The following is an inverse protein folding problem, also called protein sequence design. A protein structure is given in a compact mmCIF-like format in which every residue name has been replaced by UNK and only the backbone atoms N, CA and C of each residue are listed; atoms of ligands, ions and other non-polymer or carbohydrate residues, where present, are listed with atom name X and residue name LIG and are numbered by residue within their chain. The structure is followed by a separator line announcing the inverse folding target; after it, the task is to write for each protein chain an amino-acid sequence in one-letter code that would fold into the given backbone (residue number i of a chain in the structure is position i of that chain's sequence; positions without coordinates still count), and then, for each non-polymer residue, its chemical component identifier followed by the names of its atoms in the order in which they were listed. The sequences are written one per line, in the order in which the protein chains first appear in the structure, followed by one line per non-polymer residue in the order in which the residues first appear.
data_IF_529601841447
#
_entry.id   IF_529601841447
#
_cell.length_a   1.000
_cell.length_b   1.000
_cell.length_c   1.000
_cell.angle_alpha   90.00
_cell.angle_beta   90.00
_cell.angle_gamma   90.00
#
_symmetry.space_group_name_H-M   'P 1'
#
loop_
_entity.id
_entity.type
_entity.pdbx_description
1 polymer ?
#
# COMPACT_ATOMS: atom_id res chain seq x y z
N UNK A 1 -10.31 9.13 -0.89
CA UNK A 1 -9.85 8.13 -0.17
C UNK A 1 -8.55 9.36 -0.75
N UNK A 2 -7.13 9.76 0.59
CA UNK A 2 -5.94 9.80 0.48
C UNK A 2 -5.13 9.53 1.08
N UNK A 3 -3.93 8.95 0.19
CA UNK A 3 -2.95 7.73 0.83
C UNK A 3 -1.86 9.32 1.21
N UNK A 4 -1.70 9.06 2.78
CA UNK A 4 -0.93 10.08 3.49
C UNK A 4 0.51 9.40 3.72
N UNK A 5 1.84 9.67 3.46
CA UNK A 5 3.00 8.87 3.62
C UNK A 5 3.75 10.37 3.92
N UNK A 6 4.19 10.03 5.91
CA UNK A 6 5.10 10.81 6.84
C UNK A 6 6.19 9.59 6.54
N UNK A 7 7.53 10.66 6.45
CA UNK A 7 8.53 10.13 6.49
C UNK A 7 9.70 11.12 7.50
N UNK A 8 10.45 10.94 8.27
CA UNK A 8 10.66 11.20 9.76
C UNK A 8 12.17 10.51 10.01
N UNK A 9 12.73 11.46 10.15
CA UNK A 9 14.28 10.62 10.83
C UNK A 9 14.50 11.07 12.57
N UNK A 10 14.03 10.44 13.12
CA UNK A 10 14.21 10.03 14.34
C UNK A 10 15.51 9.33 15.04
N UNK A 11 16.19 10.33 16.04
CA UNK A 11 17.20 9.42 16.76
C UNK A 11 17.99 8.47 15.42
N UNK A 12 18.70 8.94 14.37
CA UNK A 12 19.21 8.17 13.39
C UNK A 12 18.57 6.60 12.73
N UNK A 13 16.93 7.08 12.93
CA UNK A 13 16.20 6.13 12.54
C UNK A 13 15.57 6.53 11.53
N UNK A 14 15.02 5.88 10.24
CA UNK A 14 14.06 6.42 8.97
C UNK A 14 12.56 5.75 9.60
N UNK A 15 11.67 6.69 9.83
CA UNK A 15 10.16 6.46 9.93
C UNK A 15 9.81 6.23 8.75
N UNK A 16 8.62 5.61 8.30
CA UNK A 16 7.70 5.93 7.47
C UNK A 16 6.39 5.23 8.23
N UNK A 17 5.48 6.21 8.12
CA UNK A 17 3.96 6.07 8.71
C UNK A 17 3.39 6.51 7.50
N UNK A 18 2.41 5.23 7.34
CA UNK A 18 1.53 5.12 5.81
C UNK A 18 -0.18 5.26 6.47
N UNK A 19 -0.43 6.38 6.13
CA UNK A 19 -2.07 6.19 6.72
C UNK A 19 -3.20 6.71 5.84
N UNK A 20 -4.11 6.48 5.84
CA UNK A 20 -5.17 6.84 4.66
C UNK A 20 -6.27 7.88 5.43
N UNK A 21 -6.59 9.06 4.53
CA UNK A 21 -7.25 10.21 5.32
C UNK A 21 -8.59 10.16 3.98
N UNK A 22 -9.55 11.47 4.53
CA UNK A 22 -10.54 11.82 3.35
C UNK A 22 -10.87 10.71 2.70
N UNK A 23 -11.45 9.75 3.61
CA UNK A 23 -12.10 8.51 3.00
C UNK A 23 -13.62 8.88 2.78
N UNK A 24 -14.44 8.92 1.75
CA UNK A 24 -15.50 9.30 1.28
C UNK A 24 -16.67 8.44 1.28
N UNK A 25 -17.75 8.61 1.74
CA UNK A 25 -19.03 7.88 2.07
C UNK A 25 -18.97 6.75 0.71
N UNK A 26 -19.09 6.68 0.07
CA UNK A 26 -18.64 6.00 -1.03
C UNK A 26 -17.98 5.32 -1.38
N UNK A 27 -16.52 5.27 -0.42
CA UNK A 27 -15.67 4.55 -0.88
C UNK A 27 -15.66 3.62 0.67
N UNK A 28 -16.79 3.87 1.59
CA UNK A 28 -16.59 3.06 2.74
C UNK A 28 -17.43 1.92 2.00
N UNK A 29 -18.95 2.45 1.45
CA UNK A 29 -19.15 1.36 1.04
C UNK A 29 -18.72 0.40 0.08
N UNK A 30 -17.86 0.91 -1.20
CA UNK A 30 -16.93 0.20 -1.94
C UNK A 30 -16.57 -0.92 -0.92
N UNK A 31 -15.47 -0.43 0.61
CA UNK A 31 -14.94 -1.41 1.15
C UNK A 31 -15.86 -2.49 1.68
N UNK A 32 -17.38 -1.90 2.51
CA UNK A 32 -18.26 -2.77 2.74
C UNK A 32 -18.64 -3.63 1.87
N UNK A 33 -18.98 -3.65 0.28
CA UNK A 33 -19.99 -4.70 -0.04
C UNK A 33 -18.81 -5.27 -0.88
N UNK A 34 -17.25 -5.10 -1.40
CA UNK A 34 -16.40 -5.92 -2.28
C UNK A 34 -14.95 -6.65 -0.82
N UNK A 35 -15.62 -5.98 0.44
CA UNK A 35 -14.90 -6.46 1.53
C UNK A 35 -13.58 -6.43 1.72
N UNK A 36 -13.01 -6.27 2.94
CA UNK A 36 -11.56 -5.41 3.22
C UNK A 36 -10.36 -6.25 2.62
N UNK A 37 -10.05 -5.25 2.06
CA UNK A 37 -8.84 -5.60 0.60
C UNK A 37 -7.48 -5.89 1.90
N UNK A 38 -6.98 -6.72 2.01
CA UNK A 38 -5.43 -7.25 1.89
C UNK A 38 -4.59 -6.77 1.40
N UNK A 39 -3.56 -5.79 1.77
CA UNK A 39 -2.35 -6.21 1.04
C UNK A 39 -1.13 -6.37 1.66
N UNK A 40 0.21 -6.85 0.86
CA UNK A 40 1.19 -7.06 1.64
C UNK A 40 1.93 -5.92 1.63
N UNK A 41 2.61 -5.65 3.48
CA UNK A 41 3.29 -4.56 3.69
C UNK A 41 4.74 -5.05 3.73
N UNK A 42 5.02 -6.23 3.36
CA UNK A 42 6.45 -6.99 3.39
C UNK A 42 7.05 -7.25 1.90
N UNK A 43 7.32 -8.28 1.96
CA UNK A 43 8.14 -9.07 0.51
C UNK A 43 9.51 -7.79 0.25
N UNK A 44 9.44 -7.99 -1.36
CA UNK A 44 10.74 -7.22 -2.11
C UNK A 44 10.20 -5.66 -2.25
N UNK A 45 11.27 -4.85 -1.54
CA UNK A 45 10.99 -3.60 -0.97
C UNK A 45 11.56 -2.62 -2.63
N UNK A 46 10.98 -2.40 -3.55
CA UNK A 46 11.43 -1.71 -4.62
C UNK A 46 10.94 -0.31 -5.15
N UNK A 47 12.29 0.62 -5.08
CA UNK A 47 11.92 1.82 -5.39
C UNK A 47 10.75 2.04 -6.89
N UNK A 48 10.35 3.48 -6.96
CA UNK A 48 9.19 3.47 -7.83
C UNK A 48 9.82 3.45 -9.33
N UNK A 49 9.86 2.88 -10.12
CA UNK A 49 10.92 2.86 -11.76
C UNK A 49 12.15 1.95 -10.87
N UNK A 50 12.74 1.28 -10.00
CA UNK A 50 13.57 0.91 -10.16
C UNK A 50 12.97 -0.76 -10.52
N UNK A 51 14.31 -1.61 -10.93
CA UNK A 51 14.37 -2.98 -11.38
C UNK A 51 14.27 -4.05 -10.25
N UNK A 52 15.19 -3.77 -9.35
CA UNK A 52 15.97 -4.54 -8.37
C UNK A 52 15.28 -4.02 -6.88
N UNK A 53 15.12 -4.95 -6.39
CA UNK A 53 14.60 -4.71 -4.92
C UNK A 53 15.77 -4.10 -4.17
N UNK A 54 15.70 -3.33 -3.04
CA UNK A 54 16.66 -2.44 -2.38
C UNK A 54 16.77 -3.27 -1.25
N UNK A 55 15.58 -4.06 -0.88
CA UNK A 55 15.51 -5.13 0.46
C UNK A 55 14.24 -5.95 0.18
N UNK A 56 14.14 -6.96 1.33
CA UNK A 56 13.61 -7.84 1.27
C UNK A 56 13.45 -8.28 2.62
N UNK A 57 12.15 -8.20 3.30
CA UNK A 57 11.61 -8.05 4.39
C UNK A 57 10.38 -9.16 4.90
N UNK A 58 9.86 -9.49 5.71
CA UNK A 58 9.34 -10.72 5.78
C UNK A 58 7.83 -10.27 5.49
N UNK A 59 6.95 -11.41 4.57
CA UNK A 59 5.46 -10.98 4.45
C UNK A 59 4.81 -10.67 5.85
N UNK A 60 4.31 -9.73 5.64
CA UNK A 60 3.05 -9.17 6.55
C UNK A 60 1.94 -8.43 5.53
N UNK A 61 1.00 -9.38 6.03
CA UNK A 61 -0.32 -8.67 5.42
C UNK A 61 -1.46 -7.89 6.36
N UNK A 62 -1.97 -6.69 5.71
CA UNK A 62 -2.73 -5.81 5.86
C UNK A 62 -4.06 -5.53 5.48
N UNK A 63 -5.18 -5.03 6.54
CA UNK A 63 -6.56 -4.33 5.52
C UNK A 63 -6.68 -3.47 5.56
N UNK A 64 -7.18 -3.07 4.17
CA UNK A 64 -7.10 -1.57 4.18
C UNK A 64 -8.84 -1.12 4.41
N UNK A 65 -9.29 -0.03 4.78
CA UNK A 65 -8.49 0.75 5.69
C UNK A 65 -8.20 0.72 7.01
N UNK A 66 -8.91 -0.47 7.70
CA UNK A 66 -9.06 -0.49 9.36
C UNK A 66 -7.25 -1.20 10.21
N UNK A 67 -6.39 -1.77 9.26
CA UNK A 67 -5.65 -1.74 10.24
C UNK A 67 -4.10 -0.17 9.83
N UNK A 68 -4.84 0.53 9.58
CA UNK A 68 -3.97 1.64 9.29
C UNK A 68 -4.14 3.20 10.12
N UNK A 69 -3.24 3.78 10.62
CA UNK A 69 -2.27 3.76 9.99
C UNK A 69 -1.16 2.56 10.39
N UNK A 70 -0.38 2.18 9.47
CA UNK A 70 1.00 1.48 9.46
C UNK A 70 2.36 2.23 9.68
N UNK A 71 3.33 2.16 11.00
CA UNK A 71 4.66 2.52 11.49
C UNK A 71 5.36 1.47 10.69
N UNK A 72 6.50 1.99 10.38
CA UNK A 72 8.03 1.11 10.08
C UNK A 72 8.72 1.59 10.29
N UNK A 73 10.14 1.24 11.11
CA UNK A 73 11.18 1.95 10.99
C UNK A 73 12.74 1.25 10.53
N UNK A 74 13.15 2.17 9.75
CA UNK A 74 14.47 1.34 9.11
C UNK A 74 15.61 2.09 10.02
N UNK A 75 16.66 1.02 10.36
CA UNK A 75 17.91 1.75 11.46
C UNK A 75 18.78 1.61 10.39
N UNK A 76 20.00 2.39 10.57
CA UNK A 76 20.92 2.43 10.29
C UNK A 76 22.02 1.40 10.49
N UNK A 77 21.52 0.59 11.70
CA UNK A 77 22.16 -0.61 12.30
C UNK A 77 22.13 -1.82 11.57
N UNK A 78 21.10 -1.67 10.82
CA UNK A 78 19.86 -3.02 10.18
C UNK A 78 20.70 -2.48 8.78
N UNK A 79 20.68 -1.72 8.33
CA UNK A 79 20.58 -1.01 6.91
C UNK A 79 21.90 -0.92 6.39
N UNK A 80 22.79 0.20 7.15
CA UNK A 80 23.59 0.71 7.16
C UNK A 80 23.29 1.87 6.06
N UNK A 81 24.23 2.29 4.86
CA UNK A 81 24.01 3.40 4.46
C UNK A 81 22.90 3.59 3.59
N UNK A 82 22.28 2.29 2.97
CA UNK A 82 21.11 2.00 2.43
C UNK A 82 19.55 2.12 3.58
N UNK A 83 19.46 2.70 4.63
CA UNK A 83 18.64 2.73 5.11
C UNK A 83 17.47 3.77 4.82
N UNK A 84 17.85 4.77 3.95
CA UNK A 84 17.35 5.90 3.55
C UNK A 84 16.53 5.38 2.02
N UNK A 85 17.13 4.71 1.58
CA UNK A 85 16.97 3.94 0.51
C UNK A 85 15.48 2.79 0.84
N UNK A 86 15.83 1.89 0.99
CA UNK A 86 15.07 0.87 1.88
C UNK A 86 13.65 1.47 2.19
N UNK A 87 13.89 2.53 3.42
CA UNK A 87 13.18 3.45 3.86
C UNK A 87 11.61 3.67 2.54
N UNK A 88 13.05 4.39 1.56
CA UNK A 88 11.95 4.68 0.40
C UNK A 88 11.43 3.73 -0.53
N UNK A 89 12.12 2.63 -0.72
CA UNK A 89 11.35 1.67 -1.65
C UNK A 89 10.63 0.95 -0.75
N UNK A 90 10.18 0.87 0.85
CA UNK A 90 9.33 0.62 1.51
C UNK A 90 7.77 1.07 1.03
N UNK A 91 8.05 3.12 1.21
CA UNK A 91 6.62 3.80 0.92
C UNK A 91 6.16 3.51 -0.29
N UNK A 92 7.36 3.44 -1.34
CA UNK A 92 7.14 3.59 -3.12
C UNK A 92 6.08 2.26 -3.04
N UNK A 93 6.93 0.74 -2.84
CA UNK A 93 6.39 -0.61 -2.98
C UNK A 93 4.91 -0.34 -2.46
N UNK A 94 4.39 0.11 -1.21
CA UNK A 94 3.41 0.52 -0.23
C UNK A 94 2.63 1.00 -1.17
N UNK A 95 3.10 2.17 -1.75
CA UNK A 95 1.70 3.13 -2.51
C UNK A 95 1.41 1.90 -3.89
N UNK A 96 2.37 1.47 -4.36
CA UNK A 96 2.03 0.81 -5.58
C UNK A 96 0.69 -0.38 -5.67
N UNK A 97 1.12 -0.86 -4.21
CA UNK A 97 -0.07 -2.17 -3.68
C UNK A 97 -1.04 -1.39 -3.46
N UNK A 98 -1.23 -0.21 -2.72
CA UNK A 98 -2.50 0.30 -2.46
C UNK A 98 -3.22 0.50 -3.76
N UNK A 99 -2.49 1.54 -4.69
CA UNK A 99 -2.90 2.45 -5.91
C UNK A 99 -3.76 0.78 -6.90
N UNK A 100 -2.92 -0.06 -6.55
CA UNK A 100 -2.90 -1.64 -7.58
C UNK A 100 -4.36 -2.17 -6.93
N UNK A 101 -4.53 -2.10 -5.81
CA UNK A 101 -5.62 -2.84 -5.18
C UNK A 101 -6.79 -2.30 -4.99
N UNK A 102 -6.73 -0.49 -5.03
CA UNK A 102 -7.89 0.10 -4.79
C UNK A 102 -8.34 0.38 -6.80
N UNK A 103 -7.52 0.19 -7.50
CA UNK A 103 -7.50 0.08 -9.06
C UNK A 103 -8.32 -1.38 -9.36
N UNK A 104 -8.43 -2.28 -8.72
CA UNK A 104 -8.98 -3.50 -8.83
C UNK A 104 -9.89 -3.61 -8.31
N UNK A 105 -10.29 -2.74 -7.33
CA UNK A 105 -11.87 -3.24 -7.22
C UNK A 105 -12.40 -1.86 -7.41
N UNK A 106 -11.91 -0.92 -7.99
CA UNK A 106 -13.02 0.02 -8.96
C UNK A 106 -13.57 -0.57 -10.22
N UNK A 107 -12.48 -1.56 -10.72
CA UNK A 107 -12.59 -2.17 -12.30
C UNK A 107 -13.72 -3.28 -11.69
N UNK A 108 -13.83 -3.69 -10.67
CA UNK A 108 -15.09 -5.07 -10.17
C UNK A 108 -16.11 -4.50 -10.00
N UNK A 109 -16.24 -3.51 -9.63
CA UNK A 109 -17.57 -2.30 -9.65
C UNK A 109 -18.19 -2.37 -10.93
N UNK A 110 -16.81 -1.76 -12.16
CA UNK A 110 -17.85 -1.59 -13.26
C UNK A 110 -18.73 -2.53 -14.09
N UNK A 111 -18.14 -3.89 -13.50
CA UNK A 111 -18.11 -5.25 -14.20
C UNK A 111 -19.43 -5.90 -14.42
N UNK A 112 -20.13 -5.30 -13.18
CA UNK A 112 -21.65 -6.22 -13.17
C UNK A 112 -22.85 -5.12 -13.92
N UNK A 113 -22.13 -3.88 -14.50
CA UNK A 113 -22.75 -3.03 -15.85
C UNK A 113 -22.49 -3.46 -17.03
N UNK A 114 -23.95 -4.62 -17.64
CA UNK A 114 -23.26 -4.42 -18.94
C UNK A 114 -24.52 -6.11 -19.41
N UNK A 115 -25.08 -5.55 -20.65
CA UNK A 115 -25.53 -6.35 -21.13
C UNK A 115 -25.24 -7.76 -22.09
N UNK A 116 -25.28 -8.47 -21.50
CA UNK A 116 -25.05 -10.11 -21.93
C UNK A 116 -26.12 -10.40 -22.44
N UNK A 117 -26.02 -10.63 -24.27
CA UNK A 117 -27.02 -11.39 -24.85
C UNK A 117 -26.47 -12.60 -24.88
N UNK A 118 -27.16 -13.48 -24.37
CA UNK A 118 -26.90 -14.87 -25.13
C UNK A 118 -28.08 -14.88 -26.41
N UNK A 119 -27.37 -15.38 -27.21
CA UNK A 119 -28.52 -16.09 -28.32
C UNK A 119 -28.23 -17.64 -28.36
N UNK A 120 -29.45 -17.97 -28.15
CA UNK A 120 -29.56 -19.18 -27.55
C UNK A 120 -29.79 -20.49 -28.69
#
# INVERSE_FOLDING_TARGET
MKLVIDKKLVSNNYEVVISIADVQPEETELFADFGKVSINIGGELTKKGGTAPEATIGDAFKYLPTDFPITRVFTQAQYGVKAVDVATAFADTIQLRIETAITTMKAKQDSFTGTSEVVL
#
